data_IF_040833115309
#
_entry.id   IF_040833115309
#
_cell.length_a   1.000
_cell.length_b   1.000
_cell.length_c   1.000
_cell.angle_alpha   90.00
_cell.angle_beta   90.00
_cell.angle_gamma   90.00
#
_symmetry.space_group_name_H-M   'P 1'
#
loop_
_entity.id
_entity.type
_entity.pdbx_description
1 polymer ?
#
# COMPACT_ATOMS: atom_id res chain seq x y z
N UNK A 1 -81.24 -40.01 16.76
CA UNK A 1 -83.02 -39.60 15.81
C UNK A 1 -82.00 -38.77 14.78
N UNK A 2 -82.29 -39.13 13.91
CA UNK A 2 -82.60 -38.38 12.60
C UNK A 2 -82.26 -36.85 12.28
N UNK A 3 -81.32 -36.48 11.61
CA UNK A 3 -81.93 -36.77 9.90
C UNK A 3 -82.14 -35.77 9.19
N UNK A 4 -81.54 -35.13 8.42
CA UNK A 4 -82.17 -35.02 6.80
C UNK A 4 -80.78 -34.30 6.03
N UNK A 5 -80.65 -35.02 4.85
CA UNK A 5 -79.75 -34.54 3.67
C UNK A 5 -80.84 -33.64 3.42
N UNK A 6 -80.11 -32.43 2.62
CA UNK A 6 -80.44 -31.59 1.55
C UNK A 6 -79.04 -31.23 0.45
N UNK A 7 -79.96 -31.86 -1.01
CA UNK A 7 -78.81 -32.02 -2.08
C UNK A 7 -79.75 -30.41 -2.33
N UNK A 8 -78.26 -29.90 -2.73
CA UNK A 8 -78.63 -28.58 -3.95
C UNK A 8 -77.38 -28.33 -5.16
N UNK A 9 -78.36 -28.30 -6.27
CA UNK A 9 -78.14 -28.17 -7.37
C UNK A 9 -76.94 -27.30 -7.44
N UNK A 10 -75.94 -27.38 -8.25
CA UNK A 10 -75.02 -26.37 -8.34
C UNK A 10 -75.32 -26.16 -9.92
N UNK A 11 -75.00 -25.29 -10.11
CA UNK A 11 -75.60 -24.83 -11.78
C UNK A 11 -74.19 -24.28 -12.24
N UNK A 12 -73.07 -25.10 -13.20
CA UNK A 12 -72.19 -24.65 -13.39
C UNK A 12 -71.87 -24.00 -15.27
N UNK A 13 -71.75 -22.57 -14.57
CA UNK A 13 -71.54 -21.42 -15.61
C UNK A 13 -70.23 -21.55 -16.25
N UNK A 14 -70.31 -22.56 -17.46
CA UNK A 14 -68.96 -22.20 -18.01
C UNK A 14 -68.76 -20.08 -19.03
N UNK A 15 -67.77 -19.54 -18.26
CA UNK A 15 -67.14 -18.74 -18.54
C UNK A 15 -65.98 -19.38 -19.67
N UNK A 16 -66.02 -18.65 -20.93
CA UNK A 16 -64.74 -19.17 -21.96
C UNK A 16 -64.46 -17.55 -21.88
N UNK A 17 -63.16 -17.68 -21.79
CA UNK A 17 -62.27 -16.60 -21.27
C UNK A 17 -61.21 -16.69 -22.17
N UNK A 18 -61.54 -15.87 -23.32
CA UNK A 18 -60.54 -16.20 -24.12
C UNK A 18 -59.02 -15.54 -24.02
N UNK A 19 -57.96 -16.14 -23.50
CA UNK A 19 -56.95 -15.55 -23.03
C UNK A 19 -56.12 -14.79 -24.66
N UNK A 20 -55.79 -13.44 -24.16
CA UNK A 20 -55.01 -12.97 -25.21
C UNK A 20 -53.65 -13.32 -24.75
N UNK A 21 -52.90 -14.40 -25.25
CA UNK A 21 -51.50 -14.25 -24.68
C UNK A 21 -50.58 -13.51 -25.60
N UNK A 22 -50.24 -11.80 -24.85
CA UNK A 22 -49.51 -11.35 -24.97
C UNK A 22 -48.08 -12.09 -25.20
N UNK A 23 -47.71 -12.17 -26.28
CA UNK A 23 -46.07 -12.93 -25.85
C UNK A 23 -44.83 -12.02 -25.53
N UNK A 24 -45.02 -12.10 -24.19
CA UNK A 24 -43.39 -11.58 -23.51
C UNK A 24 -42.27 -11.81 -24.47
N UNK A 25 -41.14 -10.74 -24.78
CA UNK A 25 -40.24 -10.83 -25.39
C UNK A 25 -39.44 -11.24 -24.45
N UNK A 26 -38.67 -12.74 -25.27
CA UNK A 26 -37.87 -13.04 -24.31
C UNK A 26 -36.73 -12.68 -24.01
N UNK A 27 -36.57 -12.46 -22.48
CA UNK A 27 -35.56 -11.91 -22.04
C UNK A 27 -34.34 -12.11 -23.17
N UNK A 28 -33.22 -11.46 -23.85
CA UNK A 28 -32.35 -12.01 -24.63
C UNK A 28 -31.04 -12.66 -23.04
N UNK A 29 -30.47 -13.78 -23.98
CA UNK A 29 -29.07 -13.99 -22.51
C UNK A 29 -28.78 -12.81 -21.89
N UNK A 30 -28.62 -12.69 -20.58
CA UNK A 30 -27.91 -11.53 -19.59
C UNK A 30 -26.47 -11.96 -20.19
N UNK A 31 -26.28 -11.00 -19.97
CA UNK A 31 -24.70 -10.50 -20.39
C UNK A 31 -23.94 -11.48 -19.45
N UNK A 32 -23.19 -12.25 -20.32
CA UNK A 32 -22.22 -13.41 -19.57
C UNK A 32 -21.26 -12.24 -19.08
N UNK A 33 -21.23 -12.28 -17.83
CA UNK A 33 -20.12 -11.53 -17.21
C UNK A 33 -18.95 -12.70 -17.38
N UNK A 34 -18.27 -11.69 -18.27
CA UNK A 34 -17.10 -12.04 -18.86
C UNK A 34 -15.91 -11.38 -17.63
N UNK A 35 -15.37 -12.03 -17.09
CA UNK A 35 -14.63 -12.16 -15.71
C UNK A 35 -13.00 -11.33 -16.56
N UNK A 36 -12.64 -10.28 -16.22
CA UNK A 36 -11.92 -9.64 -16.43
C UNK A 36 -10.55 -9.32 -15.67
N UNK A 37 -9.36 -9.25 -16.34
CA UNK A 37 -8.09 -9.19 -16.04
C UNK A 37 -7.48 -8.09 -16.49
N UNK A 38 -6.71 -7.15 -15.62
CA UNK A 38 -5.99 -6.28 -16.04
C UNK A 38 -4.37 -6.29 -15.16
N UNK A 39 -3.63 -5.36 -16.20
CA UNK A 39 -2.18 -5.23 -15.69
C UNK A 39 -2.37 -3.77 -15.71
N UNK A 40 -1.56 -2.90 -14.42
CA UNK A 40 -1.25 -1.85 -14.58
C UNK A 40 0.51 -1.65 -14.42
N UNK A 41 0.90 -0.78 -15.00
CA UNK A 41 2.44 -0.44 -14.20
C UNK A 41 2.48 0.06 -12.97
N UNK A 42 3.68 -0.26 -12.01
CA UNK A 42 3.84 0.54 -11.14
C UNK A 42 4.54 1.38 -11.36
N UNK A 43 5.18 2.89 -11.23
CA UNK A 43 6.11 3.42 -11.54
C UNK A 43 6.25 4.20 -10.14
N UNK A 44 7.79 3.88 -10.07
CA UNK A 44 8.75 4.57 -8.54
C UNK A 44 7.81 6.11 -9.25
N UNK A 45 7.42 6.70 -8.02
CA UNK A 45 7.01 8.02 -8.17
C UNK A 45 7.66 8.83 -7.90
N UNK A 46 7.88 9.71 -9.65
CA UNK A 46 9.03 10.99 -9.36
C UNK A 46 8.99 11.77 -8.50
N UNK A 47 8.81 11.55 -6.70
CA UNK A 47 9.10 12.52 -5.78
C UNK A 47 11.14 12.95 -5.73
N UNK A 48 10.44 14.52 -6.11
CA UNK A 48 11.54 14.89 -5.82
C UNK A 48 11.53 15.29 -4.56
N UNK A 49 11.56 14.45 -3.52
CA UNK A 49 11.72 14.76 -2.05
C UNK A 49 12.83 14.08 -1.68
N UNK A 50 13.72 14.69 -0.40
CA UNK A 50 15.06 14.04 0.21
C UNK A 50 14.34 13.31 1.07
N UNK A 51 14.77 11.99 1.00
CA UNK A 51 14.46 10.64 1.91
C UNK A 51 14.83 11.09 3.60
N UNK A 52 14.10 10.90 4.05
CA UNK A 52 14.50 11.26 5.74
C UNK A 52 13.26 9.90 6.66
N UNK A 53 14.36 9.30 6.74
CA UNK A 53 14.20 8.04 8.08
C UNK A 53 13.02 8.01 9.09
N UNK A 54 13.57 9.26 9.25
CA UNK A 54 13.03 9.64 11.09
C UNK A 54 11.21 10.10 10.92
N UNK A 55 11.09 11.06 9.36
CA UNK A 55 9.74 11.12 8.97
C UNK A 55 9.46 10.08 8.39
N UNK A 56 9.34 9.12 7.64
CA UNK A 56 9.28 7.94 7.31
C UNK A 56 8.85 6.98 8.57
N UNK A 57 9.62 6.85 9.37
CA UNK A 57 9.38 5.94 10.73
C UNK A 57 7.81 7.07 11.56
N UNK A 58 7.90 8.13 11.48
CA UNK A 58 6.84 8.89 11.99
C UNK A 58 5.43 8.53 11.51
N UNK A 59 5.72 8.14 9.81
CA UNK A 59 4.39 8.49 9.01
C UNK A 59 3.91 6.73 9.51
N UNK A 60 4.94 5.59 9.04
CA UNK A 60 4.29 4.65 9.70
C UNK A 60 4.04 4.05 10.61
N UNK A 61 4.26 4.58 12.37
CA UNK A 61 3.95 4.82 13.33
C UNK A 61 2.42 5.33 13.45
N UNK A 62 2.30 6.15 13.25
CA UNK A 62 0.58 7.03 13.24
C UNK A 62 -0.27 6.46 12.27
N UNK A 63 0.09 6.20 10.82
CA UNK A 63 -0.53 4.97 10.14
C UNK A 63 -1.12 4.14 10.84
N UNK A 64 -0.48 3.44 11.72
CA UNK A 64 -1.17 2.15 12.56
C UNK A 64 -1.33 2.38 13.84
N UNK A 65 -1.81 3.79 14.03
CA UNK A 65 -2.47 5.13 15.36
C UNK A 65 -1.26 4.16 17.00
N UNK A 66 -0.01 3.61 16.45
CA UNK A 66 0.76 3.47 17.22
C UNK A 66 1.92 4.69 17.97
N UNK A 67 1.47 4.73 19.48
CA UNK A 67 2.22 6.02 20.23
C UNK A 67 3.11 6.43 19.29
N UNK A 68 3.71 7.78 19.01
CA UNK A 68 4.97 8.19 18.43
C UNK A 68 5.93 8.45 19.63
N UNK A 69 6.83 7.90 20.21
CA UNK A 69 8.20 8.60 20.85
C UNK A 69 8.51 9.31 20.90
N UNK A 70 8.39 10.24 22.04
CA UNK A 70 8.49 12.15 22.41
C UNK A 70 9.79 11.75 21.55
N UNK A 71 11.25 11.12 21.30
CA UNK A 71 12.40 10.84 20.81
C UNK A 71 12.30 11.21 19.12
N UNK A 72 11.73 10.49 18.81
CA UNK A 72 11.16 10.39 17.38
C UNK A 72 10.30 11.77 17.31
N UNK A 73 9.53 12.39 17.72
CA UNK A 73 8.40 13.58 17.73
C UNK A 73 9.56 14.96 17.80
N UNK A 74 10.50 14.61 18.48
CA UNK A 74 11.18 15.78 18.56
C UNK A 74 12.53 15.92 17.59
N UNK A 75 12.95 15.08 16.98
CA UNK A 75 13.65 14.87 15.30
C UNK A 75 12.72 15.37 14.52
N UNK A 76 11.61 14.69 14.74
CA UNK A 76 10.60 15.27 13.41
C UNK A 76 9.75 17.00 13.62
N UNK A 77 10.25 17.50 14.67
CA UNK A 77 9.91 19.11 15.01
C UNK A 77 11.21 19.42 14.63
N UNK A 78 11.98 19.05 14.63
CA UNK A 78 13.75 19.66 14.42
C UNK A 78 13.95 20.03 12.54
N UNK A 79 13.40 18.77 12.10
CA UNK A 79 13.26 19.05 10.56
C UNK A 79 12.14 19.95 9.96
N UNK A 80 10.66 20.06 10.93
CA UNK A 80 9.87 20.77 10.30
C UNK A 80 10.28 22.17 10.86
N UNK A 81 10.86 22.51 11.59
CA UNK A 81 11.30 23.96 11.98
C UNK A 81 12.21 24.60 11.28
N UNK A 82 13.18 23.90 9.97
CA UNK A 82 14.06 24.51 9.27
C UNK A 82 13.36 24.60 7.65
N UNK A 83 11.98 24.35 7.92
CA UNK A 83 11.47 25.00 6.68
C UNK A 83 10.89 26.78 6.69
N UNK A 84 11.24 26.65 5.76
CA UNK A 84 11.03 28.60 5.32
C UNK A 84 9.19 28.66 6.03
N UNK A 85 8.84 29.82 6.81
CA UNK A 85 7.47 30.17 7.45
C UNK A 85 6.65 30.47 6.23
N UNK A 86 6.72 30.83 5.10
CA UNK A 86 6.02 30.73 3.46
C UNK A 86 5.91 29.79 2.94
N UNK A 87 6.63 28.17 3.32
CA UNK A 87 6.28 27.10 3.06
C UNK A 87 5.66 26.22 4.20
N UNK A 88 4.70 26.74 4.78
CA UNK A 88 3.96 26.06 5.93
C UNK A 88 3.32 24.92 5.51
N UNK A 89 4.06 23.81 6.35
CA UNK A 89 3.56 22.44 6.12
C UNK A 89 4.51 21.68 4.74
N UNK A 90 5.51 21.96 4.09
CA UNK A 90 5.87 21.61 2.85
C UNK A 90 7.25 21.23 3.46
N UNK A 91 7.84 19.79 3.78
CA UNK A 91 8.84 19.13 3.45
C UNK A 91 9.74 19.62 2.36
N UNK A 92 10.94 20.26 2.61
CA UNK A 92 11.28 20.73 1.27
C UNK A 92 11.60 19.69 0.51
N UNK A 93 10.92 19.38 -0.85
CA UNK A 93 11.04 18.82 -1.74
C UNK A 93 12.31 18.63 -2.87
N UNK A 94 13.58 17.56 -1.79
CA UNK A 94 14.63 18.28 -3.26
C UNK A 94 15.26 17.15 -3.50
N UNK A 95 15.21 16.76 -5.69
CA UNK A 95 15.35 15.37 -6.18
C UNK A 95 15.85 14.78 -5.16
N UNK A 96 15.93 13.70 -5.29
CA UNK A 96 16.72 12.46 -5.21
C UNK A 96 16.07 10.96 -5.69
N UNK A 97 16.71 10.42 -6.29
CA UNK A 97 16.32 9.05 -6.81
C UNK A 97 15.83 8.03 -5.62
N UNK A 98 14.37 7.37 -5.65
CA UNK A 98 14.39 6.71 -4.91
C UNK A 98 12.94 6.23 -4.60
N UNK A 99 13.00 4.54 -4.10
CA UNK A 99 11.53 4.41 -4.22
C UNK A 99 11.15 4.79 -3.01
N UNK A 100 9.92 5.69 -2.77
CA UNK A 100 9.30 6.32 -1.73
C UNK A 100 7.88 5.53 -1.77
N UNK A 101 7.52 5.87 -3.02
CA UNK A 101 5.92 4.93 -3.37
C UNK A 101 5.71 4.72 -4.77
N UNK A 102 5.03 3.73 -4.92
CA UNK A 102 4.53 3.03 -6.42
C UNK A 102 3.41 4.07 -6.94
N UNK A 103 3.28 4.72 -7.71
CA UNK A 103 1.88 5.01 -8.21
C UNK A 103 1.74 4.52 -9.96
N UNK A 104 0.36 4.25 -9.98
CA UNK A 104 -0.31 3.43 -10.95
C UNK A 104 -1.40 3.86 -11.60
N UNK A 105 -1.57 4.29 -13.07
CA UNK A 105 -2.73 4.93 -13.55
C UNK A 105 -4.09 3.99 -13.64
N UNK A 106 -5.24 4.96 -12.45
CA UNK A 106 -6.93 4.33 -12.96
C UNK A 106 -7.17 5.24 -13.46
N UNK A 107 -8.51 4.47 -14.15
CA UNK A 107 -9.32 5.19 -14.32
C UNK A 107 -10.65 5.71 -14.07
N UNK A 108 -11.42 7.00 -13.71
CA UNK A 108 -12.63 6.84 -13.16
C UNK A 108 -13.64 7.93 -13.44
N UNK A 109 -14.93 7.28 -13.31
CA UNK A 109 -16.04 7.82 -14.44
C UNK A 109 -16.10 7.62 -15.58
N UNK A 110 -17.18 8.12 -16.01
CA UNK A 110 -18.03 7.77 -17.62
C UNK A 110 -18.61 9.37 -18.22
N UNK A 111 -17.58 9.44 -19.12
CA UNK A 111 -16.45 9.06 -19.69
C UNK A 111 -15.17 9.18 -18.29
N UNK A 112 -14.45 8.25 -18.81
CA UNK A 112 -13.06 8.00 -17.98
C UNK A 112 -11.99 9.12 -18.46
N UNK A 113 -11.72 9.23 -16.78
CA UNK A 113 -10.99 10.20 -16.00
C UNK A 113 -9.56 9.35 -15.95
N UNK A 114 -8.42 9.48 -16.40
CA UNK A 114 -7.16 9.09 -15.67
C UNK A 114 -6.48 10.15 -14.64
N UNK A 115 -6.31 9.18 -13.60
CA UNK A 115 -5.53 9.74 -12.31
C UNK A 115 -4.62 8.94 -12.07
N UNK A 116 -3.36 9.16 -11.61
CA UNK A 116 -2.03 8.25 -10.91
C UNK A 116 -2.65 8.00 -9.28
N UNK A 117 -2.68 6.98 -8.72
CA UNK A 117 -3.15 6.67 -7.83
C UNK A 117 -1.64 5.68 -6.83
N UNK A 118 -1.53 6.21 -5.90
CA UNK A 118 -0.88 5.05 -5.27
C UNK A 118 -1.52 3.85 -4.72
N UNK A 119 -1.05 2.81 -4.41
CA UNK A 119 -1.43 1.55 -4.43
C UNK A 119 -1.25 1.04 -2.68
N UNK A 120 -1.63 0.64 -1.67
CA UNK A 120 -1.65 0.80 -0.32
C UNK A 120 -2.26 -0.63 -0.37
N UNK A 121 -1.71 -1.83 0.17
CA UNK A 121 -2.18 -2.88 0.98
C UNK A 121 -2.44 -2.59 2.59
N UNK A 122 -2.00 -1.93 2.67
CA UNK A 122 -1.72 -1.39 4.33
C UNK A 122 -3.12 -0.33 4.42
N UNK A 123 -3.94 0.15 3.42
CA UNK A 123 -5.38 0.72 3.89
C UNK A 123 -6.04 0.75 3.19
N UNK A 124 -8.00 1.03 3.46
CA UNK A 124 -8.70 0.65 2.81
C UNK A 124 -9.98 1.65 2.06
N UNK A 125 -9.05 2.89 2.39
CA UNK A 125 -9.23 4.01 2.05
C UNK A 125 -9.19 4.09 0.33
N UNK A 126 -10.19 4.43 -0.92
CA UNK A 126 -9.86 4.59 -1.92
C UNK A 126 -10.24 6.49 -1.78
N UNK A 127 -9.11 6.81 -2.10
CA UNK A 127 -9.47 8.83 -1.81
C UNK A 127 -8.99 9.15 -3.48
N UNK A 128 -9.60 10.37 -3.65
CA UNK A 128 -8.92 11.05 -4.91
C UNK A 128 -8.59 13.14 -4.64
N UNK A 129 -8.17 13.56 -4.70
CA UNK A 129 -8.06 15.04 -5.21
C UNK A 129 -9.45 15.08 -6.54
N UNK A 130 -10.14 15.68 -6.25
CA UNK A 130 -11.54 16.53 -7.31
C UNK A 130 -11.82 17.76 -7.43
N UNK A 131 -12.58 18.04 -7.91
CA UNK A 131 -13.31 19.45 -7.64
C UNK A 131 -14.02 19.99 -6.35
N UNK A 132 -14.10 18.82 -5.52
CA UNK A 132 -14.60 19.23 -4.18
C UNK A 132 -13.58 19.65 -3.51
N UNK A 133 -12.41 19.26 -3.68
CA UNK A 133 -11.05 20.10 -3.03
C UNK A 133 -10.70 21.16 -2.93
N UNK A 134 -10.65 21.63 -2.06
CA UNK A 134 -9.92 22.85 -1.61
C UNK A 134 -8.94 23.59 -2.86
N UNK A 135 -9.14 24.33 -3.42
CA UNK A 135 -8.26 25.38 -4.75
C UNK A 135 -6.80 24.88 -4.20
N UNK A 136 -7.21 25.96 -3.05
CA UNK A 136 -5.44 25.97 -2.43
C UNK A 136 -4.38 24.51 -1.87
N UNK A 137 -5.77 23.80 -1.75
CA UNK A 137 -4.60 22.00 -1.58
C UNK A 137 -4.36 21.63 -3.39
N UNK A 138 -4.59 22.01 -4.18
CA UNK A 138 -4.62 21.58 -5.48
C UNK A 138 -3.30 22.65 -6.36
N UNK A 139 -2.04 21.43 -6.14
CA UNK A 139 -0.80 22.31 -6.32
C UNK A 139 -0.74 21.94 -7.34
N UNK A 140 -0.94 20.87 -8.65
CA UNK A 140 -0.29 20.31 -9.92
C UNK A 140 -1.01 18.76 -10.36
N UNK A 141 -1.96 18.48 -9.18
CA UNK A 141 -2.21 17.16 -9.13
C UNK A 141 -3.53 16.69 -10.00
N UNK A 142 -3.67 16.19 -11.08
CA UNK A 142 -4.88 15.29 -12.01
C UNK A 142 -5.99 15.52 -10.75
N UNK A 143 -6.62 15.96 -11.23
CA UNK A 143 -8.09 15.87 -10.38
C UNK A 143 -9.22 15.18 -10.97
N UNK A 144 -9.56 14.61 -10.13
CA UNK A 144 -10.99 13.72 -10.39
C UNK A 144 -12.45 14.89 -10.91
N UNK A 145 -13.00 15.39 -12.08
CA UNK A 145 -14.45 16.26 -12.12
C UNK A 145 -15.49 15.10 -12.28
N UNK A 146 -15.74 15.38 -11.08
CA UNK A 146 -17.67 14.65 -10.77
C UNK A 146 -18.18 15.15 -11.50
N UNK A 147 -18.00 16.59 -12.14
CA UNK A 147 -19.33 17.13 -12.86
C UNK A 147 -19.24 16.39 -14.35
N UNK A 148 -18.29 16.21 -14.71
CA UNK A 148 -18.43 14.91 -16.01
C UNK A 148 -18.06 14.00 -16.24
N UNK A 149 -18.33 12.81 -14.85
CA UNK A 149 -18.70 11.62 -14.74
C UNK A 149 -20.26 11.14 -14.53
N UNK A 150 -20.84 10.64 -15.44
CA UNK A 150 -22.71 10.44 -15.70
C UNK A 150 -22.85 9.36 -15.08
N UNK A 151 -21.64 8.59 -14.26
CA UNK A 151 -22.18 7.63 -13.60
C UNK A 151 -21.90 7.74 -11.86
N UNK A 152 -21.37 8.96 -11.76
CA UNK A 152 -20.82 9.59 -10.22
C UNK A 152 -22.57 9.26 -9.66
N UNK A 153 -22.39 8.83 -8.36
CA UNK A 153 -23.91 8.35 -7.40
C UNK A 153 -23.10 9.35 -6.29
N UNK A 154 -23.61 10.27 -5.43
CA UNK A 154 -23.04 10.85 -4.19
C UNK A 154 -23.94 9.98 -3.56
N UNK A 155 -23.29 9.23 -2.02
CA UNK A 155 -23.95 8.94 -1.40
C UNK A 155 -24.21 9.47 -0.11
N UNK A 156 -25.69 9.75 0.34
CA UNK A 156 -25.96 10.97 1.38
C UNK A 156 -25.70 10.58 2.28
N UNK A 157 -25.42 11.86 3.24
CA UNK A 157 -24.68 11.48 4.54
C UNK A 157 -23.82 10.55 4.58
N UNK A 158 -23.39 10.31 3.77
CA UNK A 158 -22.20 9.30 4.11
C UNK A 158 -20.23 10.51 4.08
N UNK A 159 -19.46 10.39 4.82
CA UNK A 159 -18.66 10.75 5.07
C UNK A 159 -17.43 10.10 5.30
N UNK A 160 -16.28 10.77 5.14
CA UNK A 160 -14.66 10.21 5.52
C UNK A 160 -13.58 11.03 5.79
N UNK A 161 -12.95 10.51 6.71
CA UNK A 161 -11.35 11.52 7.17
C UNK A 161 -10.89 10.07 7.99
N UNK A 162 -9.60 10.70 7.17
CA UNK A 162 -8.28 9.98 7.54
C UNK A 162 -7.03 10.76 8.51
N UNK A 163 -6.45 10.12 8.82
CA UNK A 163 -5.18 10.78 9.36
C UNK A 163 -4.44 9.59 9.85
N UNK A 164 -3.30 10.04 8.73
CA UNK A 164 -1.81 9.55 8.43
C UNK A 164 -1.10 9.87 9.67
N UNK A 165 0.28 9.32 9.84
CA UNK A 165 1.02 9.51 10.90
C UNK A 165 1.90 10.68 10.55
N UNK A 166 2.38 10.88 9.76
CA UNK A 166 2.94 12.42 9.49
C UNK A 166 2.68 13.18 9.37
N UNK A 167 0.69 12.96 9.98
CA UNK A 167 -0.07 14.19 10.18
C UNK A 167 -0.70 14.48 8.92
N UNK A 168 -0.18 13.83 7.79
CA UNK A 168 -1.15 14.01 7.16
C UNK A 168 -2.33 13.55 6.59
N UNK A 169 -3.28 14.50 6.18
CA UNK A 169 -5.14 13.87 6.39
C UNK A 169 -5.81 14.32 5.07
N UNK A 170 -6.56 13.41 4.94
CA UNK A 170 -7.48 13.86 4.04
C UNK A 170 -9.30 13.55 4.51
N UNK A 171 -9.95 14.03 3.83
CA UNK A 171 -11.38 13.88 4.26
C UNK A 171 -12.48 14.41 3.62
N UNK A 172 -13.26 13.89 3.18
CA UNK A 172 -14.47 14.36 2.16
C UNK A 172 -16.16 13.51 2.47
N UNK A 173 -16.26 13.19 0.95
CA UNK A 173 -17.61 13.11 0.77
C UNK A 173 -17.37 11.96 0.03
N UNK A 174 -18.69 10.76 0.13
CA UNK A 174 -18.54 9.29 -0.48
C UNK A 174 -19.58 9.45 -1.79
N UNK A 175 -19.16 9.17 -2.85
CA UNK A 175 -19.70 8.64 -4.73
C UNK A 175 -19.83 7.28 -4.38
N UNK A 176 -20.22 6.81 -5.26
CA UNK A 176 -20.28 5.83 -5.70
C UNK A 176 -19.99 6.30 -7.50
N UNK A 177 -19.08 5.04 -8.02
CA UNK A 177 -18.70 5.68 -9.75
C UNK A 177 -17.88 4.21 -10.31
N UNK A 178 -18.34 4.28 -11.84
CA UNK A 178 -17.08 3.45 -12.68
C UNK A 178 -15.69 3.63 -11.97
N UNK A 179 -15.07 2.45 -11.52
CA UNK A 179 -13.34 2.51 -11.74
C UNK A 179 -12.93 1.46 -12.29
N UNK A 180 -12.03 1.60 -13.30
CA UNK A 180 -11.12 0.97 -14.17
C UNK A 180 -9.75 0.56 -13.88
N UNK A 181 -8.89 -0.12 -13.91
CA UNK A 181 -7.54 -0.77 -14.25
C UNK A 181 -7.48 -1.21 -14.85
N UNK A 182 -6.70 -0.61 -16.45
CA UNK A 182 -6.76 -1.15 -17.84
C UNK A 182 -7.77 -1.90 -18.22
N UNK A 183 -8.28 -2.81 -18.25
CA UNK A 183 -9.50 -3.20 -18.88
C UNK A 183 -10.47 -3.79 -18.13
N UNK A 184 -10.48 -3.77 -16.04
CA UNK A 184 -10.46 -4.16 -15.36
C UNK A 184 -11.87 -2.95 -15.22
N UNK A 185 -13.12 -3.31 -15.20
CA UNK A 185 -13.95 -2.32 -15.13
C UNK A 185 -15.38 -2.73 -13.87
N UNK A 186 -14.90 -1.80 -12.99
CA UNK A 186 -15.62 -2.21 -11.49
C UNK A 186 -16.93 -1.17 -11.61
N UNK A 187 -18.35 -1.30 -11.76
CA UNK A 187 -19.43 -0.24 -11.48
C UNK A 187 -19.34 -0.32 -9.90
N UNK A 188 -19.79 1.23 -9.74
CA UNK A 188 -20.29 1.20 -8.23
C UNK A 188 -19.76 1.33 -7.24
N UNK A 189 -18.21 1.14 -7.30
CA UNK A 189 -16.88 1.68 -6.69
C UNK A 189 -16.86 2.42 -5.50
N UNK A 190 -16.89 2.46 -4.53
CA UNK A 190 -16.41 3.63 -3.64
C UNK A 190 -15.36 4.61 -4.13
N UNK A 191 -15.59 5.73 -4.19
CA UNK A 191 -14.96 6.75 -4.28
C UNK A 191 -15.29 7.75 -3.45
N UNK A 192 -13.77 7.86 -3.11
CA UNK A 192 -14.30 8.87 -1.56
C UNK A 192 -13.48 10.58 -2.05
N UNK A 193 -14.35 11.53 -2.63
CA UNK A 193 -13.99 12.98 -2.69
C UNK A 193 -13.43 13.56 -1.92
N UNK A 194 -11.89 13.65 -2.07
CA UNK A 194 -11.17 14.69 -1.05
C UNK A 194 -11.67 16.46 -1.15
N UNK A 195 -12.36 16.59 -0.23
CA UNK A 195 -12.82 18.19 0.70
C UNK A 195 -11.46 18.84 0.64
N UNK A 196 -11.21 18.42 2.08
CA UNK A 196 -9.64 19.11 2.73
C UNK A 196 -8.72 17.83 2.33
N UNK A 197 -7.30 18.49 2.63
CA UNK A 197 -6.16 17.24 1.78
C UNK A 197 -5.11 18.37 2.64
N UNK A 198 -4.49 17.51 3.63
CA UNK A 198 -3.00 18.28 4.29
C UNK A 198 -2.07 18.80 3.72
N UNK A 199 -1.13 19.49 3.75
CA UNK A 199 0.06 20.05 2.74
C UNK A 199 0.97 19.31 2.17
N UNK A 200 0.83 17.64 3.14
CA UNK A 200 2.13 16.83 2.76
C UNK A 200 1.55 16.11 1.55
N UNK A 201 0.09 15.91 1.04
CA UNK A 201 -0.09 15.32 0.08
C UNK A 201 -0.39 16.36 -1.17
N UNK A 202 -0.93 17.70 -0.84
CA UNK A 202 -0.74 18.76 -1.55
C UNK A 202 0.26 19.31 -2.38
N UNK A 203 1.86 18.34 -1.62
CA UNK A 203 3.11 18.79 -2.12
C UNK A 203 3.18 17.38 -3.29
N UNK A 204 2.79 16.50 -3.26
CA UNK A 204 2.87 15.30 -3.94
C UNK A 204 2.01 15.72 -4.94
N UNK A 205 2.83 16.38 -6.41
CA UNK A 205 1.85 16.84 -7.69
C UNK A 205 1.94 16.05 -8.26
N UNK A 206 2.01 14.75 -8.63
CA UNK A 206 2.21 13.49 -9.17
C UNK A 206 1.30 12.32 -8.63
N UNK A 207 0.78 12.48 -7.57
CA UNK A 207 -0.14 11.99 -7.16
C UNK A 207 -1.27 12.28 -7.15
N UNK A 208 -2.59 11.94 -7.51
CA UNK A 208 -3.63 12.28 -7.18
C UNK A 208 -4.82 11.65 -6.20
N UNK A 209 -4.33 10.85 -5.60
CA UNK A 209 -5.01 9.98 -4.67
C UNK A 209 -4.09 8.79 -3.83
N UNK A 210 -5.08 7.86 -3.72
CA UNK A 210 -4.74 6.79 -2.94
C UNK A 210 -5.77 5.46 -3.27
N UNK A 211 -5.34 4.17 -3.24
CA UNK A 211 -6.20 2.99 -3.67
C UNK A 211 -6.02 2.11 -2.52
N UNK A 212 -6.47 2.05 -1.81
CA UNK A 212 -6.78 0.78 -0.53
C UNK A 212 -6.82 -0.35 -1.31
N UNK A 213 -6.10 -1.41 -0.82
CA UNK A 213 -5.96 -2.88 -1.36
C UNK A 213 -5.97 -3.42 0.34
N UNK A 214 -6.31 -2.68 1.10
CA UNK A 214 -6.75 -3.40 2.36
C UNK A 214 -8.28 -3.92 2.85
N UNK A 215 -8.91 -4.64 3.66
CA UNK A 215 -9.88 -4.91 3.83
C UNK A 215 -11.11 -3.93 4.65
N UNK A 216 -12.19 -4.01 4.02
CA UNK A 216 -13.42 -3.39 4.76
C UNK A 216 -13.80 -2.79 5.93
N UNK A 217 -12.65 -4.05 7.02
CA UNK A 217 -13.72 -3.38 8.15
C UNK A 217 -12.73 -2.25 8.78
N UNK A 218 -11.53 -2.30 8.03
CA UNK A 218 -10.49 -0.94 8.17
C UNK A 218 -10.54 0.68 7.35
N UNK A 219 -11.54 0.45 6.42
CA UNK A 219 -12.36 1.85 5.61
C UNK A 219 -12.73 2.83 6.54
N UNK A 220 -12.47 3.76 6.31
CA UNK A 220 -12.74 5.15 7.35
C UNK A 220 -14.05 6.05 6.68
N UNK A 221 -15.01 5.74 5.75
CA UNK A 221 -16.03 5.70 5.65
C UNK A 221 -17.25 5.41 6.81
N UNK A 222 -17.99 6.91 6.96
CA UNK A 222 -19.10 6.58 7.80
C UNK A 222 -20.61 7.00 6.96
N UNK A 223 -21.42 5.84 6.76
CA UNK A 223 -21.39 4.56 7.42
C UNK A 223 -20.51 4.17 6.50
N UNK A 224 -20.29 2.64 7.24
CA UNK A 224 -18.94 1.99 6.56
C UNK A 224 -19.67 1.14 5.26
N UNK A 225 -18.52 1.75 3.96
CA UNK A 225 -18.81 1.32 2.66
C UNK A 225 -17.59 0.13 2.22
N UNK A 226 -17.79 -0.54 1.30
CA UNK A 226 -17.23 -1.55 0.64
C UNK A 226 -15.44 -0.91 0.09
N UNK A 227 -14.27 -1.76 0.69
CA UNK A 227 -13.62 -1.45 0.02
C UNK A 227 -13.11 -2.16 -1.78
N UNK A 228 -11.88 -2.11 -2.28
CA UNK A 228 -11.80 -2.28 -3.73
C UNK A 228 -11.87 -3.80 -3.60
N UNK A 229 -11.14 -4.43 -2.20
CA UNK A 229 -11.06 -6.11 -2.10
C UNK A 229 -11.97 -6.36 -2.38
N UNK A 230 -13.25 -5.83 -1.84
CA UNK A 230 -14.70 -6.75 -1.71
C UNK A 230 -15.54 -6.89 -3.04
N UNK A 231 -14.62 -5.87 -3.66
CA UNK A 231 -15.38 -5.75 -5.29
C UNK A 231 -14.95 -7.13 -6.53
N UNK A 232 -13.27 -7.22 -5.91
CA UNK A 232 -12.59 -7.89 -6.70
C UNK A 232 -13.04 -9.50 -6.89
N UNK A 233 -13.71 -10.07 -5.94
CA UNK A 233 -13.66 -11.16 -6.30
C UNK A 233 -15.92 -11.66 -6.83
N UNK A 234 -16.14 -10.54 -7.54
CA UNK A 234 -17.27 -10.87 -8.21
C UNK A 234 -16.70 -10.64 -9.67
N UNK A 235 -15.44 -9.98 -10.05
CA UNK A 235 -15.66 -9.46 -11.03
C UNK A 235 -13.98 -10.06 -11.81
N UNK A 236 -13.27 -10.58 -11.18
CA UNK A 236 -11.82 -10.86 -11.38
C UNK A 236 -12.41 -13.13 -11.86
N UNK A 237 -11.52 -13.73 -13.13
CA UNK A 237 -11.52 -14.70 -13.13
C UNK A 237 -11.24 -15.75 -12.05
N UNK A 238 -9.77 -15.22 -11.05
CA UNK A 238 -9.15 -15.52 -9.67
C UNK A 238 -9.12 -14.34 -8.90
N UNK A 239 -9.90 -14.45 -7.47
CA UNK A 239 -9.58 -12.83 -6.88
C UNK A 239 -8.72 -13.14 -5.86
N UNK A 240 -7.38 -12.40 -6.80
CA UNK A 240 -6.18 -12.54 -6.45
C UNK A 240 -5.22 -11.11 -7.21
N UNK A 241 -4.69 -10.67 -6.87
CA UNK A 241 -3.97 -9.74 -7.52
C UNK A 241 -2.11 -10.07 -6.84
N UNK A 242 -1.29 -9.42 -7.92
CA UNK A 242 -0.01 -9.54 -7.67
C UNK A 242 0.92 -8.19 -7.73
N UNK A 243 1.99 -8.25 -7.37
CA UNK A 243 3.19 -7.02 -6.98
C UNK A 243 4.42 -7.62 -7.86
N UNK A 244 4.90 -6.30 -8.65
CA UNK A 244 6.00 -6.57 -9.43
C UNK A 244 6.72 -5.38 -8.46
N UNK A 245 6.76 -4.82 -7.75
CA UNK A 245 7.76 -3.76 -6.94
C UNK A 245 9.45 -3.73 -7.09
N UNK A 246 10.25 -2.90 -8.29
CA UNK A 246 11.48 -3.30 -8.53
C UNK A 246 12.26 -1.83 -7.88
N UNK A 247 13.47 -2.30 -7.45
CA UNK A 247 14.21 -0.89 -6.69
C UNK A 247 14.94 -0.61 -7.55
N UNK A 248 15.16 0.75 -7.82
CA UNK A 248 15.35 1.81 -8.76
C UNK A 248 14.46 1.63 -9.59
N UNK A 249 13.79 1.09 -10.03
CA UNK A 249 13.22 1.08 -11.61
C UNK A 249 11.87 1.50 -11.93
N UNK A 250 11.18 1.85 -13.06
CA UNK A 250 9.75 2.18 -13.31
C UNK A 250 9.15 1.02 -14.01
N UNK A 251 9.63 -0.10 -13.59
CA UNK A 251 9.07 -1.16 -14.60
C UNK A 251 8.53 -2.42 -13.91
N UNK A 252 8.09 -1.33 -12.87
CA UNK A 252 7.15 -2.64 -11.66
C UNK A 252 5.51 -2.63 -12.17
N UNK A 253 4.79 -3.63 -11.82
CA UNK A 253 3.56 -3.45 -11.92
C UNK A 253 2.66 -4.48 -11.15
N UNK A 254 1.33 -4.02 -11.42
CA UNK A 254 0.51 -4.73 -10.45
C UNK A 254 -0.84 -5.31 -11.93
N UNK A 255 -0.62 -7.10 -11.31
CA UNK A 255 -1.71 -7.53 -11.79
C UNK A 255 -3.03 -7.90 -11.42
N UNK A 256 -3.98 -8.25 -11.85
CA UNK A 256 -5.38 -8.30 -11.26
C UNK A 256 -5.64 -9.50 -12.11
N UNK A 257 -6.44 -10.65 -11.42
CA UNK A 257 -7.11 -12.15 -11.97
C UNK A 257 -6.16 -12.72 -12.47
N UNK A 258 -4.98 -12.78 -12.29
CA UNK A 258 -4.18 -13.97 -13.27
C UNK A 258 -3.02 -13.22 -12.42
N UNK A 259 -1.49 -14.09 -12.57
CA UNK A 259 -0.47 -14.35 -12.57
C UNK A 259 0.80 -14.63 -13.60
N UNK A 260 1.47 -13.60 -13.73
CA UNK A 260 2.16 -13.43 -14.87
C UNK A 260 3.63 -14.29 -14.90
N UNK A 261 3.42 -15.38 -15.53
CA UNK A 261 4.97 -16.68 -14.98
C UNK A 261 6.21 -16.14 -15.26
N UNK A 262 6.13 -14.99 -16.44
CA UNK A 262 7.21 -13.76 -16.90
C UNK A 262 8.19 -13.38 -15.86
N UNK A 263 7.39 -13.16 -15.01
CA UNK A 263 7.50 -11.81 -13.42
C UNK A 263 8.46 -12.52 -12.61
N UNK A 264 8.69 -13.98 -12.01
CA UNK A 264 9.33 -14.54 -11.13
C UNK A 264 10.09 -15.55 -12.06
N UNK A 265 11.25 -15.88 -10.85
CA UNK A 265 12.27 -17.35 -11.06
C UNK A 265 11.31 -18.29 -10.22
N UNK A 266 11.56 -19.34 -10.17
CA UNK A 266 11.03 -20.52 -9.22
C UNK A 266 9.35 -20.87 -8.74
N UNK A 267 9.22 -21.29 -7.60
CA UNK A 267 7.72 -22.07 -7.21
C UNK A 267 7.50 -20.69 -6.34
N UNK A 268 6.25 -20.70 -6.12
CA UNK A 268 5.29 -19.51 -5.29
C UNK A 268 5.41 -20.84 -4.37
N UNK A 269 5.53 -19.95 -3.55
CA UNK A 269 5.53 -20.16 -1.92
C UNK A 269 4.07 -19.41 -0.94
N UNK A 270 3.53 -20.21 -0.79
CA UNK A 270 2.42 -19.58 0.25
C UNK A 270 2.02 -19.97 1.60
N UNK A 271 1.86 -18.41 2.25
CA UNK A 271 1.18 -18.48 3.50
C UNK A 271 0.37 -18.09 3.97
N UNK A 272 -0.74 -18.47 4.40
CA UNK A 272 -2.33 -17.71 5.05
C UNK A 272 -2.01 -16.48 6.15
N UNK A 273 -2.94 -15.54 5.96
CA UNK A 273 -2.76 -14.30 6.42
C UNK A 273 -3.96 -14.33 7.59
N UNK A 274 -4.34 -13.86 8.44
CA UNK A 274 -4.83 -12.91 9.23
C UNK A 274 -5.64 -11.90 9.09
N UNK A 275 -6.57 -12.22 8.44
CA UNK A 275 -6.98 -10.56 8.04
C UNK A 275 -8.66 -10.05 9.19
N UNK A 276 -8.82 -10.55 10.32
CA UNK A 276 -9.22 -9.93 11.37
C UNK A 276 -8.98 -8.62 11.64
N UNK A 277 -8.20 -8.57 12.07
CA UNK A 277 -7.81 -6.81 11.78
C UNK A 277 -7.69 -5.76 11.13
N UNK A 278 -8.00 -6.54 9.67
CA UNK A 278 -8.42 -5.65 8.05
C UNK A 278 -7.09 -5.26 7.37
N UNK A 279 -6.19 -5.96 7.94
CA UNK A 279 -4.94 -6.22 7.57
C UNK A 279 -4.43 -7.60 6.71
N UNK A 280 -3.11 -7.75 5.64
CA UNK A 280 -2.72 -8.45 5.19
C UNK A 280 -1.52 -9.28 6.89
N UNK A 281 -2.06 -9.50 7.65
CA UNK A 281 -1.53 -9.92 8.64
C UNK A 281 -0.32 -11.64 9.05
N UNK A 282 0.31 -11.13 8.75
CA UNK A 282 1.04 -12.83 8.74
C UNK A 282 1.78 -12.78 10.05
N UNK A 283 2.56 -13.87 10.85
CA UNK A 283 4.06 -13.81 11.45
C UNK A 283 5.29 -14.46 10.67
N UNK A 284 6.06 -13.26 11.65
CA UNK A 284 7.62 -13.83 11.26
C UNK A 284 8.18 -14.35 12.62
N UNK A 285 8.20 -15.46 11.86
CA UNK A 285 8.77 -16.80 13.28
C UNK A 285 10.33 -16.43 13.41
N UNK A 286 10.90 -15.71 12.36
CA UNK A 286 12.59 -15.28 12.59
C UNK A 286 13.66 -14.70 11.82
N UNK A 287 14.85 -14.91 11.66
CA UNK A 287 15.66 -14.47 10.79
C UNK A 287 17.14 -15.16 10.81
N UNK A 288 17.84 -15.28 9.45
CA UNK A 288 19.50 -15.19 9.41
C UNK A 288 19.89 -14.87 8.86
N UNK A 289 21.31 -14.05 8.52
CA UNK A 289 22.37 -13.49 8.27
C UNK A 289 22.81 -14.09 7.10
N UNK A 290 22.54 -13.88 5.99
CA UNK A 290 23.36 -14.38 5.16
C UNK A 290 25.02 -14.03 4.96
N UNK A 291 25.94 -14.07 5.80
CA UNK A 291 27.15 -13.87 6.02
C UNK A 291 28.06 -14.67 5.99
N UNK A 292 27.64 -16.43 5.93
CA UNK A 292 28.72 -17.77 6.26
C UNK A 292 28.58 -18.03 7.74
N UNK A 293 27.97 -16.87 8.71
CA UNK A 293 27.72 -17.53 10.09
C UNK A 293 26.28 -18.68 10.16
N UNK A 294 26.48 -19.34 10.73
CA UNK A 294 25.80 -20.25 11.73
C UNK A 294 24.41 -19.48 12.48
N UNK A 295 24.60 -17.96 11.95
CA UNK A 295 23.56 -17.65 13.09
C UNK A 295 22.14 -16.96 12.57
N UNK A 296 20.98 -17.42 13.29
CA UNK A 296 19.95 -17.14 13.36
C UNK A 296 19.21 -16.97 14.39
N UNK A 297 17.91 -16.28 14.24
CA UNK A 297 17.41 -15.92 15.60
C UNK A 297 15.82 -15.79 15.52
N UNK A 298 15.47 -16.91 16.46
CA UNK A 298 13.67 -17.31 16.32
C UNK A 298 13.18 -16.66 17.49
N UNK A 299 12.25 -16.31 17.13
CA UNK A 299 11.22 -15.81 18.32
C UNK A 299 10.29 -16.54 18.90
N UNK A 300 10.97 -16.43 20.13
CA UNK A 300 9.71 -17.62 21.38
C UNK A 300 8.76 -17.36 20.96
N UNK A 301 7.59 -17.06 20.29
CA UNK A 301 6.59 -16.41 20.09
C UNK A 301 6.55 -16.12 18.27
N UNK A 302 6.30 -16.19 17.40
CA UNK A 302 6.05 -15.90 16.24
C UNK A 302 5.03 -14.58 16.20
N UNK A 303 6.29 -13.02 15.94
CA UNK A 303 5.60 -11.95 15.99
C UNK A 303 4.29 -11.50 15.10
N UNK A 304 3.75 -11.04 15.08
CA UNK A 304 2.88 -10.25 14.22
C UNK A 304 3.19 -9.16 13.65
N UNK A 305 2.83 -9.57 12.24
CA UNK A 305 3.41 -8.54 11.07
C UNK A 305 2.31 -8.38 10.28
N UNK A 306 1.78 -7.07 9.32
CA UNK A 306 1.58 -7.09 8.59
C UNK A 306 2.65 -6.57 6.88
N UNK A 307 1.66 -6.86 6.12
CA UNK A 307 2.74 -6.46 4.01
C UNK A 307 1.80 -5.58 3.89
N UNK A 308 3.01 -4.09 3.63
CA UNK A 308 2.06 -2.88 3.58
C UNK A 308 3.03 -2.34 2.35
N UNK A 309 2.06 -2.43 0.66
CA UNK A 309 2.68 -1.53 0.27
C UNK A 309 2.96 0.01 0.04
N UNK A 310 2.46 0.22 1.11
CA UNK A 310 2.07 2.03 1.57
C UNK A 310 3.03 2.49 1.90
N UNK A 311 3.86 1.35 2.95
CA UNK A 311 5.19 1.87 3.69
C UNK A 311 6.54 1.62 2.96
N UNK A 312 7.33 2.50 2.97
CA UNK A 312 8.89 2.26 2.14
C UNK A 312 9.46 1.38 3.19
N UNK A 313 9.75 2.01 4.48
CA UNK A 313 10.76 0.69 5.29
C UNK A 313 10.14 -0.27 5.89
N UNK A 314 11.31 -1.62 5.98
CA UNK A 314 10.70 -2.44 6.89
C UNK A 314 11.57 -2.31 8.31
N UNK A 315 10.24 -2.69 8.88
CA UNK A 315 10.12 -2.78 10.44
C UNK A 315 9.78 -3.82 11.03
N UNK A 316 10.86 -4.81 11.66
CA UNK A 316 10.81 -6.02 12.49
C UNK A 316 10.89 -5.79 14.17
N UNK A 317 10.54 -6.52 14.81
CA UNK A 317 10.67 -6.79 16.01
C UNK A 317 11.70 -5.86 16.71
N UNK A 318 11.86 -5.20 18.12
CA UNK A 318 13.27 -4.58 18.66
C UNK A 318 14.58 -5.27 18.90
N UNK A 319 14.21 -6.75 19.21
CA UNK A 319 15.05 -7.71 19.24
C UNK A 319 15.77 -8.27 18.03
N UNK A 320 15.23 -8.53 17.27
CA UNK A 320 15.62 -8.68 15.95
C UNK A 320 16.33 -8.00 15.20
N UNK A 321 16.15 -6.37 15.11
CA UNK A 321 16.84 -5.96 14.11
C UNK A 321 18.10 -5.09 15.19
N UNK A 322 18.29 -5.35 16.64
CA UNK A 322 19.13 -5.09 17.26
C UNK A 322 20.29 -6.43 17.30
N UNK A 323 19.89 -7.52 17.16
CA UNK A 323 20.69 -9.07 16.85
C UNK A 323 21.13 -8.60 15.64
N UNK A 324 20.45 -8.19 14.79
CA UNK A 324 21.27 -8.20 12.89
C UNK A 324 22.42 -7.13 13.08
N UNK A 325 22.07 -6.12 13.72
CA UNK A 325 22.57 -4.75 13.44
C UNK A 325 24.04 -5.61 14.68
N UNK A 326 24.28 -5.66 15.59
CA UNK A 326 25.04 -5.84 16.68
C UNK A 326 26.13 -7.04 15.99
N UNK A 327 25.48 -7.89 15.37
CA UNK A 327 26.37 -9.05 15.05
C UNK A 327 26.92 -9.06 13.44
N UNK A 328 26.26 -8.51 12.95
CA UNK A 328 26.42 -8.35 11.17
C UNK A 328 26.66 -7.16 10.46
N UNK A 329 26.68 -6.05 11.18
CA UNK A 329 26.51 -4.62 10.58
C UNK A 329 27.60 -3.75 11.62
N UNK A 330 28.94 -4.22 11.31
CA UNK A 330 29.84 -3.14 11.93
C UNK A 330 29.64 -1.65 11.86
N UNK A 331 29.50 -0.50 12.97
CA UNK A 331 29.41 0.37 13.47
C UNK A 331 27.81 0.65 13.09
N UNK A 332 27.03 -0.26 12.73
CA UNK A 332 25.44 0.37 13.55
C UNK A 332 25.51 0.77 14.31
N UNK A 333 24.47 1.54 14.46
CA UNK A 333 24.10 2.22 16.01
C UNK A 333 22.89 2.35 16.04
N UNK A 334 21.77 2.73 16.72
CA UNK A 334 20.66 4.16 16.93
C UNK A 334 21.56 5.35 17.39
N UNK A 335 20.59 5.82 16.17
CA UNK A 335 20.92 6.94 16.74
C UNK A 335 20.05 7.94 17.19
N UNK A 336 19.86 8.82 18.59
CA UNK A 336 19.10 9.36 19.08
C UNK A 336 18.69 10.61 18.31
N UNK A 337 19.91 10.95 17.99
CA UNK A 337 19.48 12.46 17.06
C UNK A 337 18.38 12.28 15.44
N UNK A 338 18.30 11.63 14.80
CA UNK A 338 18.04 10.59 13.63
C UNK A 338 16.64 9.54 14.24
N UNK A 339 16.67 9.17 15.23
CA UNK A 339 15.63 8.48 16.46
C UNK A 339 15.48 7.14 15.15
N UNK A 340 16.51 6.04 14.69
CA UNK A 340 16.31 5.50 14.07
C UNK A 340 17.67 4.46 14.07
N UNK A 341 18.17 3.33 13.66
CA UNK A 341 19.22 2.59 13.26
C UNK A 341 20.02 3.16 11.75
N UNK A 342 20.48 3.70 12.53
CA UNK A 342 22.28 3.95 11.14
C UNK A 342 23.25 2.81 10.67
N UNK A 343 23.80 3.57 9.89
CA UNK A 343 24.53 2.57 9.14
C UNK A 343 26.28 3.29 8.17
N UNK A 344 26.99 2.77 8.19
CA UNK A 344 28.15 3.20 7.19
C UNK A 344 27.38 3.73 5.93
N UNK A 345 26.67 4.16 4.77
CA UNK A 345 26.58 4.46 3.45
C UNK A 345 27.60 3.47 2.28
N UNK A 346 28.67 3.16 2.93
CA UNK A 346 29.24 2.20 2.13
C UNK A 346 29.59 0.74 3.06
N UNK A 347 28.51 0.60 3.77
CA UNK A 347 28.51 -0.78 4.45
C UNK A 347 27.78 -1.99 3.19
N UNK A 348 28.30 -3.17 3.34
CA UNK A 348 27.37 -3.80 2.60
C UNK A 348 26.80 -5.19 4.09
N UNK A 349 26.01 -4.62 4.67
CA UNK A 349 25.46 -5.56 5.17
C UNK A 349 24.77 -6.79 4.60
N UNK A 350 24.71 -7.99 5.18
CA UNK A 350 24.55 -9.38 4.70
C UNK A 350 23.09 -9.51 4.34
N UNK A 351 22.47 -9.87 3.53
CA UNK A 351 21.33 -10.61 3.33
C UNK A 351 20.31 -10.62 4.59
N UNK A 352 19.06 -10.26 4.78
CA UNK A 352 18.32 -10.69 5.37
C UNK A 352 17.38 -11.71 5.63
N UNK A 353 17.30 -13.05 5.96
CA UNK A 353 16.60 -14.30 5.18
C UNK A 353 15.80 -14.37 6.58
N UNK A 354 14.54 -14.17 5.77
CA UNK A 354 13.18 -14.33 6.98
C UNK A 354 12.24 -15.23 6.72
N UNK A 355 11.81 -15.60 8.03
CA UNK A 355 10.89 -17.11 7.91
C UNK A 355 9.86 -16.47 8.17
N UNK A 356 9.03 -16.26 7.42
CA UNK A 356 6.76 -16.60 7.80
C UNK A 356 6.57 -17.59 8.11
N UNK A 357 5.67 -17.51 9.13
CA UNK A 357 4.09 -18.78 9.22
C UNK A 357 2.58 -18.28 9.08
N UNK A 358 2.26 -19.31 9.39
CA UNK A 358 1.08 -19.38 9.43
C UNK A 358 0.52 -19.27 11.11
N UNK A 359 -1.38 -19.97 10.38
CA UNK A 359 -1.61 -20.45 11.79
C UNK A 359 -1.80 -22.26 12.35
N UNK A 360 -1.47 -22.65 10.94
CA UNK A 360 -0.81 -23.87 10.52
C UNK A 360 0.26 -24.88 10.76
N UNK A 361 1.22 -23.80 10.94
CA UNK A 361 2.62 -23.85 10.99
C UNK A 361 3.25 -23.85 9.46
N UNK A 362 2.85 -23.44 8.69
CA UNK A 362 3.22 -23.40 7.23
C UNK A 362 4.67 -22.55 7.57
N UNK A 363 5.47 -22.90 7.03
CA UNK A 363 6.95 -22.07 7.53
C UNK A 363 7.46 -21.52 5.44
N UNK A 364 7.32 -20.47 5.58
CA UNK A 364 7.99 -19.52 4.20
C UNK A 364 9.62 -19.08 4.38
N UNK A 365 10.58 -19.19 3.42
CA UNK A 365 11.53 -18.40 3.45
C UNK A 365 11.90 -17.57 2.06
N UNK A 366 12.24 -16.32 2.52
CA UNK A 366 12.69 -15.06 1.56
C UNK A 366 14.04 -14.26 2.33
N UNK A 367 14.46 -13.40 0.61
CA UNK A 367 15.22 -12.48 1.27
C UNK A 367 15.32 -11.49 1.02
N UNK A 368 16.22 -10.41 1.64
CA UNK A 368 16.10 -9.26 1.42
C UNK A 368 17.32 -8.73 1.28
N UNK A 369 17.97 -8.29 0.04
CA UNK A 369 19.92 -7.93 -0.14
C UNK A 369 19.85 -6.68 0.91
N UNK A 370 20.92 -6.76 1.32
CA UNK A 370 21.79 -6.41 2.71
C UNK A 370 21.84 -4.71 2.23
N UNK A 371 21.97 -4.51 0.20
CA UNK A 371 22.53 -3.42 -0.05
C UNK A 371 21.30 -2.86 -0.05
N UNK A 372 19.90 -2.95 0.30
CA UNK A 372 18.65 -1.81 0.19
C UNK A 372 18.98 -1.28 1.47
N UNK A 373 19.55 -1.87 3.09
CA UNK A 373 19.46 -1.15 3.85
C UNK A 373 20.26 0.21 4.28
N UNK A 374 21.11 0.73 3.23
CA UNK A 374 21.78 1.84 3.34
C UNK A 374 20.72 2.90 2.39
N UNK A 375 19.94 3.45 3.45
CA UNK A 375 18.15 3.64 2.61
C UNK A 375 18.49 5.11 2.28
N UNK A 376 18.53 6.28 3.48
CA UNK A 376 18.22 7.89 3.39
C UNK A 376 20.12 7.99 3.61
N UNK A 377 20.64 8.70 2.51
CA UNK A 377 22.26 9.98 3.33
C UNK A 377 21.92 10.56 4.41
N UNK A 378 22.42 10.67 5.52
CA UNK A 378 22.71 11.60 6.53
C UNK A 378 23.21 12.89 6.23
N UNK A 379 22.39 13.88 5.89
CA UNK A 379 23.09 15.48 5.58
C UNK A 379 23.14 16.50 6.38
N UNK A 380 22.34 16.07 7.18
CA UNK A 380 21.79 17.41 8.32
C UNK A 380 23.07 17.36 8.93
N UNK A 381 22.71 18.59 9.97
CA UNK A 381 24.05 19.60 10.92
C UNK A 381 23.71 18.34 11.84
N UNK A 382 24.67 17.60 12.43
CA UNK A 382 24.65 17.29 13.79
C UNK A 382 24.62 15.56 13.19
N UNK A 383 24.31 15.04 12.22
CA UNK A 383 24.37 13.53 12.21
C UNK A 383 25.85 13.68 11.74
N UNK A 384 26.06 12.13 12.41
CA UNK A 384 27.48 11.38 11.65
C UNK A 384 27.55 11.51 10.15
N UNK A 385 28.80 12.02 10.04
CA UNK A 385 29.26 12.16 8.06
C UNK A 385 29.18 10.78 7.85
N UNK A 386 28.83 10.39 6.39
CA UNK A 386 29.16 8.81 6.09
C UNK A 386 28.32 7.90 6.23
N UNK A 387 27.45 8.27 7.25
CA UNK A 387 26.45 7.46 7.51
C UNK A 387 24.54 7.81 6.76
N UNK A 388 23.72 6.44 6.77
CA UNK A 388 22.73 6.52 5.66
C UNK A 388 21.61 6.59 7.35
N UNK A 389 20.42 6.23 7.36
CA UNK A 389 19.37 6.09 7.88
C UNK A 389 19.31 4.60 7.17
N UNK A 390 18.81 3.95 8.09
CA UNK A 390 18.86 2.42 7.52
C UNK A 390 17.04 1.94 7.38
N UNK A 391 17.33 1.24 6.44
CA UNK A 391 15.79 0.62 5.75
C UNK A 391 15.05 -0.55 6.77
N UNK A 392 15.98 -0.99 7.62
CA UNK A 392 15.80 -1.63 8.45
C UNK A 392 15.58 -1.13 9.83
N UNK A 393 14.35 -1.14 10.76
CA UNK A 393 14.13 -0.01 11.47
C UNK A 393 13.47 -1.49 12.57
N UNK A 394 13.46 -0.70 13.74
CA UNK A 394 12.67 -1.37 15.14
C UNK A 394 11.33 -0.64 14.65
N UNK A 395 10.06 -1.35 15.38
CA UNK A 395 8.75 -0.96 15.40
C UNK A 395 8.98 -0.67 16.59
N UNK A 396 9.77 -0.98 17.87
CA UNK A 396 9.51 -1.08 19.37
C UNK A 396 8.40 -1.89 19.62
N UNK A 397 8.44 -1.94 21.26
CA UNK A 397 7.97 -2.51 21.66
C UNK A 397 6.20 -1.82 22.25
N UNK A 398 5.74 -0.82 21.80
CA UNK A 398 4.48 -0.15 21.98
C UNK A 398 3.43 -0.94 21.66
N UNK A 399 3.45 -1.95 21.02
CA UNK A 399 1.79 -1.90 20.31
C UNK A 399 1.71 -3.41 20.03
N UNK A 400 0.51 -4.13 20.07
CA UNK A 400 0.36 -5.65 19.56
C UNK A 400 1.01 -6.15 17.67
N UNK A 401 1.54 -4.92 17.65
CA UNK A 401 1.78 -5.09 16.16
C UNK A 401 2.94 -4.90 16.21
N UNK A 402 3.77 -6.25 15.88
CA UNK A 402 4.85 -6.07 16.00
C UNK A 402 6.06 -5.86 15.04
N UNK A 403 5.69 -5.59 13.68
CA UNK A 403 6.59 -5.39 12.38
C UNK A 403 5.14 -4.87 11.27
N UNK A 404 6.12 -3.93 10.16
CA UNK A 404 5.40 -3.61 9.05
C UNK A 404 6.61 -4.04 7.91
N UNK A 405 6.05 -4.91 7.09
CA UNK A 405 6.92 -5.06 6.17
C UNK A 405 6.53 -4.26 4.93
N UNK A 406 7.43 -3.07 4.96
CA UNK A 406 7.27 -2.25 4.11
C UNK A 406 7.91 -2.62 2.44
N UNK A 407 8.19 -1.62 1.07
CA UNK A 407 8.62 -2.29 0.38
C UNK A 407 10.09 -2.27 0.33
N UNK A 408 10.99 -2.37 0.93
CA UNK A 408 12.30 -2.36 1.30
C UNK A 408 12.31 -4.15 1.67
N UNK A 409 11.66 -4.67 2.08
CA UNK A 409 10.82 -6.00 2.21
C UNK A 409 10.55 -6.77 1.00
N UNK A 410 9.18 -6.24 0.61
CA UNK A 410 8.50 -6.41 -0.38
C UNK A 410 9.43 -6.81 -1.81
N UNK A 411 10.23 -5.26 -2.57
CA UNK A 411 10.54 -5.02 -3.54
C UNK A 411 11.40 -6.52 -3.60
N UNK A 412 12.09 -7.66 -3.56
CA UNK A 412 13.36 -8.57 -3.54
C UNK A 412 12.47 -9.28 -3.95
N UNK A 413 10.89 -9.62 -3.77
CA UNK A 413 10.21 -10.87 -4.42
C UNK A 413 8.89 -10.55 -5.26
N UNK A 414 8.50 -11.44 -5.95
CA UNK A 414 7.17 -11.36 -6.13
C UNK A 414 6.11 -11.65 -5.63
N UNK A 415 5.04 -11.00 -5.24
CA UNK A 415 3.86 -11.61 -4.56
C UNK A 415 2.70 -11.75 -5.56
N UNK A 416 1.77 -12.57 -4.38
CA UNK A 416 0.81 -13.04 -4.75
C UNK A 416 -0.51 -13.00 -3.69
N UNK A 417 -1.01 -12.38 -3.95
CA UNK A 417 -2.11 -11.84 -2.73
C UNK A 417 -2.95 -12.30 -3.16
N UNK A 418 -3.85 -13.32 -2.69
CA UNK A 418 -4.72 -14.26 -2.69
C UNK A 418 -5.90 -14.00 -1.72
N UNK A 419 -7.19 -12.99 -2.08
CA UNK A 419 -8.23 -12.67 -1.14
C UNK A 419 -9.12 -13.95 -0.85
N UNK A 420 -9.60 -14.47 -2.23
CA UNK A 420 -10.14 -16.07 -2.29
C UNK A 420 -9.95 -16.99 -1.46
N UNK A 421 -8.45 -17.34 -1.09
CA UNK A 421 -8.47 -17.76 -0.34
C UNK A 421 -7.05 -17.37 1.36
N UNK A 422 -7.49 -16.21 1.28
CA UNK A 422 -6.82 -15.49 2.54
C UNK A 422 -5.48 -15.85 3.06
N UNK A 423 -4.61 -15.84 1.82
CA UNK A 423 -3.06 -16.24 1.70
C UNK A 423 -2.41 -15.04 0.59
N UNK A 424 -0.68 -15.14 1.25
CA UNK A 424 -0.25 -14.30 0.23
C UNK A 424 1.08 -15.10 -0.12
N UNK A 425 1.17 -15.22 -1.44
CA UNK A 425 2.66 -15.76 -2.03
C UNK A 425 3.75 -15.32 -2.65
N UNK A 426 4.65 -16.19 -2.06
CA UNK A 426 6.22 -15.06 -2.14
C UNK A 426 7.09 -15.95 -3.38
N UNK A 427 7.31 -14.89 -4.23
CA UNK A 427 8.67 -16.42 -5.11
C UNK A 427 9.71 -15.36 -5.66
N UNK A 428 10.81 -15.80 -5.91
CA UNK A 428 12.10 -15.11 -5.92
C UNK A 428 11.99 -14.16 -7.63
N UNK A 429 12.50 -13.45 -7.82
CA UNK A 429 12.54 -12.78 -9.41
C UNK A 429 14.01 -11.85 -9.63
N UNK A 430 13.74 -11.70 -10.52
CA UNK A 430 15.52 -11.27 -11.19
C UNK A 430 15.36 -10.01 -10.80
N UNK A 431 16.25 -9.59 -10.01
CA UNK A 431 16.93 -8.37 -9.12
C UNK A 431 17.38 -7.53 -10.33
N UNK A 432 17.22 -6.08 -10.76
CA UNK A 432 18.40 -5.44 -11.74
C UNK A 432 19.30 -5.59 -10.84
N UNK A 433 20.62 -5.13 -11.84
CA UNK A 433 21.85 -5.10 -11.75
C UNK A 433 21.94 -3.58 -10.76
N UNK A 434 22.78 -4.21 -9.61
CA UNK A 434 23.09 -2.87 -8.33
C UNK A 434 23.76 -1.75 -9.10
N UNK A 435 23.56 -0.64 -9.30
CA UNK A 435 24.73 0.51 -9.72
C UNK A 435 25.80 0.09 -8.51
N UNK A 436 26.36 -0.41 -9.34
CA UNK A 436 27.71 -0.30 -7.87
C UNK A 436 28.79 1.22 -8.03
N UNK A 437 28.78 1.19 -6.57
CA UNK A 437 29.19 2.07 -5.49
C UNK A 437 30.43 2.79 -6.31
N UNK A 438 30.90 2.66 -7.39
CA UNK A 438 31.69 3.50 -8.10
C UNK A 438 31.40 5.02 -8.27
N UNK A 439 29.81 4.65 -9.29
CA UNK A 439 29.17 5.95 -9.50
C UNK A 439 28.89 6.84 -8.42
N UNK A 440 28.56 6.46 -7.19
CA UNK A 440 28.39 7.07 -5.84
C UNK A 440 29.51 8.45 -5.32
N UNK A 441 30.67 7.39 -5.61
CA UNK A 441 32.18 8.54 -5.43
C UNK A 441 32.31 9.82 -6.45
N UNK A 442 31.34 9.59 -7.27
CA UNK A 442 32.01 11.00 -8.76
C UNK A 442 30.54 11.64 -8.07
N UNK A 443 29.89 11.14 -7.65
CA UNK A 443 28.79 12.29 -7.45
C UNK A 443 29.25 13.31 -6.09
N UNK A 444 30.01 12.55 -5.28
CA UNK A 444 30.49 13.26 -3.80
C UNK A 444 31.91 13.62 -4.58
N UNK A 445 32.82 13.55 -5.05
CA UNK A 445 33.65 14.20 -5.91
C UNK A 445 33.15 15.85 -6.81
N UNK A 446 32.07 15.40 -7.19
CA UNK A 446 32.12 16.75 -8.07
C UNK A 446 31.65 17.86 -7.23
N UNK A 447 30.78 17.39 -6.15
CA UNK A 447 30.44 18.44 -4.86
C UNK A 447 31.35 19.27 -4.31
N UNK A 448 32.52 18.36 -3.93
CA UNK A 448 33.90 18.83 -3.71
C UNK A 448 34.61 20.06 -4.52
N UNK A 449 34.54 19.62 -5.96
CA UNK A 449 35.45 20.82 -7.09
C UNK A 449 34.61 21.64 -7.06
N UNK A 450 33.40 21.84 -6.72
CA UNK A 450 32.53 23.11 -7.73
C UNK A 450 33.31 24.55 -6.12
N UNK A 451 33.71 24.21 -5.13
CA UNK A 451 33.47 25.22 -3.83
C UNK A 451 35.05 26.30 -3.78
N UNK A 452 35.93 25.83 -4.75
CA UNK A 452 37.33 26.00 -4.44
C UNK A 452 37.54 27.00 -6.02
N UNK A 453 36.63 27.71 -6.41
CA UNK A 453 37.15 28.41 -7.63
C UNK A 453 36.25 30.05 -7.36
N UNK A 454 35.73 30.71 -6.56
CA UNK A 454 35.39 32.27 -6.39
C UNK A 454 35.90 32.40 -5.19
#
# INVERSE_FOLDING_TARGET
MAGRKNFGFMVVWFVLLIGIVTAIPASGPSPKNTRQTASIPAADGIFKGRHNGALEYHRTLSKYNIPIPSGLQRVVNRYLEKVPSDQTGTVPAVPQDGDLEWISPANIGTPAQQLYLDFDTGSADTWVFSNDTVTKSVKGQTIFDLSKSTTAQLIPNCSWSILYGDFSSSSGIVYKDTFALGDLVIEGMTIESAKQVSTQFSSQKEMSGLVGLAFSSIIQTEPVQKSLIDFLPDVLPDPIFTTDLRHNSSEGSYNFGYIDHDLYDDEIEYVGVDVSDGFWSVKMKGFAAKDGSDFSYEFEQPAQVILDTGSTLFYAPDQAVSAYYKNHVPYANFSYSEYGWIIPCNSTPPNFIWELTDKDDNVIQGEVPGEYFPYAVLDNKGSPEGYCYSGLQSLGDFTSLQGILGDIFLKPMFEVWDIGQQRVGFAPKPLPPMKTAGKRRDLMANKTKKVILQ
#
